data_IF_941303322935
#
_entry.id   IF_941303322935
#
_cell.length_a   1.000
_cell.length_b   1.000
_cell.length_c   1.000
_cell.angle_alpha   90.00
_cell.angle_beta   90.00
_cell.angle_gamma   90.00
#
_symmetry.space_group_name_H-M   'P 1'
#
loop_
_entity.id
_entity.type
_entity.pdbx_description
1 polymer ?
#
# COMPACT_ATOMS: atom_id res chain seq x y z
N UNK A 1 -15.57 -1.18 -10.38
CA UNK A 1 -14.65 -1.43 -11.15
C UNK A 1 -13.46 -1.56 -10.36
N UNK A 2 -12.11 -2.31 -10.44
CA UNK A 2 -11.45 -2.68 -10.27
C UNK A 2 -10.19 -1.64 -10.40
N UNK A 3 -9.63 -0.88 -9.64
CA UNK A 3 -8.52 0.26 -9.44
C UNK A 3 -7.01 0.13 -8.45
N UNK A 4 -6.03 -0.12 -9.47
CA UNK A 4 -4.92 -0.69 -9.10
C UNK A 4 -4.33 1.02 -8.40
N UNK A 5 -4.03 1.28 -7.19
CA UNK A 5 -3.07 2.52 -6.40
C UNK A 5 -2.04 1.80 -6.18
N UNK A 6 -1.26 2.95 -6.89
CA UNK A 6 0.36 2.50 -7.13
C UNK A 6 1.00 4.08 -6.35
N UNK A 7 2.30 4.10 -5.58
CA UNK A 7 3.35 5.04 -5.02
C UNK A 7 4.40 4.41 -4.42
N UNK A 8 5.22 5.55 -3.81
CA UNK A 8 6.26 5.08 -3.40
C UNK A 8 6.21 4.59 -1.90
N UNK A 9 6.48 3.37 -1.37
CA UNK A 9 6.27 2.69 -0.34
C UNK A 9 7.57 3.11 0.07
N UNK A 10 8.32 2.59 -0.41
CA UNK A 10 10.06 2.96 0.26
C UNK A 10 10.44 4.00 0.64
N UNK A 11 10.42 3.91 1.95
CA UNK A 11 11.93 5.34 2.70
C UNK A 11 12.69 5.08 3.17
N UNK A 12 13.80 5.53 3.86
CA UNK A 12 14.67 5.42 4.88
C UNK A 12 13.74 4.80 6.09
N UNK A 13 12.97 5.46 6.62
CA UNK A 13 12.68 5.12 8.09
C UNK A 13 10.97 3.93 8.23
N UNK A 14 10.47 3.42 8.94
CA UNK A 14 9.41 2.57 8.91
C UNK A 14 8.18 3.51 9.44
N UNK A 15 8.59 4.47 9.81
CA UNK A 15 7.93 5.74 9.90
C UNK A 15 7.30 6.56 8.57
N UNK A 16 8.27 6.87 7.81
CA UNK A 16 7.85 6.94 6.10
C UNK A 16 7.65 6.17 5.78
N UNK A 17 7.83 5.20 5.79
CA UNK A 17 7.49 4.54 5.04
C UNK A 17 5.67 3.89 5.11
N UNK A 18 5.15 3.81 6.56
CA UNK A 18 3.83 3.91 7.05
C UNK A 18 3.18 5.29 6.67
N UNK A 19 4.02 6.68 6.40
CA UNK A 19 2.97 7.63 5.57
C UNK A 19 3.00 7.57 4.28
N UNK A 20 3.90 6.94 3.78
CA UNK A 20 3.57 6.30 2.45
C UNK A 20 2.13 5.92 2.39
N UNK A 21 2.36 4.35 2.54
CA UNK A 21 0.99 3.98 2.62
C UNK A 21 -0.07 4.65 3.26
N UNK A 22 -0.13 5.44 4.46
CA UNK A 22 -1.67 6.12 4.15
C UNK A 22 -1.82 7.18 3.69
N UNK A 23 -0.67 7.83 2.83
CA UNK A 23 -1.43 8.76 1.37
C UNK A 23 -1.65 7.67 0.84
N UNK A 24 -1.71 6.52 0.48
CA UNK A 24 -2.05 5.35 -0.84
C UNK A 24 -3.49 5.39 -0.20
N UNK A 25 -3.86 5.18 1.33
CA UNK A 25 -4.98 4.39 1.52
C UNK A 25 -6.08 5.19 1.86
N UNK A 26 -5.35 7.12 1.82
CA UNK A 26 -6.51 8.19 1.53
C UNK A 26 -6.97 7.84 0.36
N UNK A 27 -6.21 7.97 -0.56
CA UNK A 27 -6.71 7.53 -2.43
C UNK A 27 -7.84 6.42 -2.29
N UNK A 28 -7.56 5.44 -1.74
CA UNK A 28 -8.29 4.44 -1.70
C UNK A 28 -9.47 4.55 -1.01
N UNK A 29 -9.50 5.27 -0.15
CA UNK A 29 -10.64 6.10 0.97
C UNK A 29 -12.21 6.54 -0.66
N UNK A 30 -11.13 7.65 -1.02
CA UNK A 30 -11.78 8.58 -2.49
C UNK A 30 -12.25 7.51 -3.18
N UNK A 31 -12.00 6.55 -3.83
CA UNK A 31 -11.88 5.82 -4.74
C UNK A 31 -13.01 4.57 -4.21
N UNK A 32 -13.26 4.19 -2.97
CA UNK A 32 -14.40 3.63 -2.88
C UNK A 32 -15.06 3.91 -2.34
N UNK A 33 -15.23 5.86 -1.76
CA UNK A 33 -16.71 6.34 -1.97
C UNK A 33 -17.49 6.89 -3.06
N UNK A 34 -16.35 6.58 -4.28
CA UNK A 34 -16.99 6.66 -5.40
C UNK A 34 -17.59 5.57 -5.76
N UNK A 35 -17.67 4.02 -5.16
CA UNK A 35 -18.41 3.05 -5.72
C UNK A 35 -17.00 1.85 -6.51
N UNK A 36 -15.96 2.40 -6.26
CA UNK A 36 -14.97 1.85 -6.60
C UNK A 36 -14.01 0.41 -5.88
N UNK A 37 -13.42 -0.34 -6.45
CA UNK A 37 -12.94 -1.32 -5.62
C UNK A 37 -11.33 -1.11 -5.60
N UNK A 38 -10.88 -0.18 -4.77
CA UNK A 38 -9.43 -0.03 -4.53
C UNK A 38 -9.00 -1.00 -4.67
N UNK A 39 -7.70 -1.57 -5.32
CA UNK A 39 -6.43 -2.40 -4.82
C UNK A 39 -4.86 -1.91 -5.05
N UNK A 40 -4.11 -1.85 -3.23
CA UNK A 40 -3.42 -1.29 -3.42
C UNK A 40 -2.19 -2.26 -3.16
N UNK A 41 -0.91 -2.80 -3.74
CA UNK A 41 -0.37 -3.97 -4.12
C UNK A 41 0.42 -4.32 -2.60
N UNK A 42 0.95 -3.14 -1.93
CA UNK A 42 1.26 -2.78 -0.91
C UNK A 42 0.83 -3.98 -0.23
N UNK A 43 -0.47 -3.17 0.47
CA UNK A 43 -1.22 -3.86 1.59
C UNK A 43 -1.75 -5.60 1.40
N UNK A 44 -1.37 -5.62 -0.03
CA UNK A 44 -1.33 -7.21 -0.06
C UNK A 44 -0.01 -7.84 0.02
N UNK A 45 1.07 -7.16 -0.58
CA UNK A 45 2.67 -7.66 -0.15
C UNK A 45 2.81 -7.86 1.33
N UNK A 46 2.78 -6.62 2.15
CA UNK A 46 3.16 -6.71 3.58
C UNK A 46 2.73 -7.93 4.48
N UNK A 47 1.61 -8.00 4.20
CA UNK A 47 1.09 -10.00 5.11
C UNK A 47 2.29 -10.84 4.85
N UNK A 48 2.57 -11.05 3.27
CA UNK A 48 2.74 -12.37 3.35
C UNK A 48 4.63 -11.99 3.00
N UNK A 49 5.29 -10.99 3.27
CA UNK A 49 6.58 -10.69 3.66
C UNK A 49 6.94 -10.74 4.96
N UNK A 50 5.73 -10.49 5.94
CA UNK A 50 6.25 -10.68 7.28
C UNK A 50 6.00 -12.24 7.45
N UNK A 51 6.30 -13.14 6.57
CA UNK A 51 5.77 -14.57 6.16
C UNK A 51 7.31 -15.07 5.68
N UNK A 52 7.82 -13.95 4.88
CA UNK A 52 8.81 -14.66 4.20
C UNK A 52 9.89 -15.06 4.68
N UNK A 53 11.27 -15.49 3.93
CA UNK A 53 12.51 -15.57 4.55
C UNK A 53 13.23 -14.45 3.90
N UNK A 54 12.59 -13.51 2.52
CA UNK A 54 13.42 -12.83 1.22
C UNK A 54 13.22 -11.80 2.28
N UNK A 55 14.23 -11.02 2.25
CA UNK A 55 14.71 -9.79 2.85
C UNK A 55 13.30 -8.53 1.88
N UNK A 56 13.46 -7.61 3.08
CA UNK A 56 11.93 -6.19 2.71
C UNK A 56 12.70 -5.67 1.63
N UNK A 57 12.90 -5.55 0.52
CA UNK A 57 13.68 -4.32 -0.04
C UNK A 57 12.84 -3.22 -0.24
N UNK A 58 11.73 -2.89 0.57
CA UNK A 58 11.17 -1.80 0.53
C UNK A 58 12.08 -0.54 1.20
#
# INVERSE_FOLDING_TARGET
MKIAITGPYSAPTGKERQDNLDAMNEAAVALYEMGHIPIIGVNAALPVLEKSEVDDEY
#
